data_IF_488737496129
#
_entry.id   IF_488737496129
#
_cell.length_a   1.000
_cell.length_b   1.000
_cell.length_c   1.000
_cell.angle_alpha   90.00
_cell.angle_beta   90.00
_cell.angle_gamma   90.00
#
_symmetry.space_group_name_H-M   'P 1'
#
loop_
_entity.id
_entity.type
_entity.pdbx_description
1 polymer ?
#
# COMPACT_ATOMS: atom_id res chain seq x y z
N UNK A 1 -5.93 -16.35 -4.21
CA UNK A 1 -6.15 -18.17 -3.87
C UNK A 1 -4.80 -17.97 -3.02
N UNK A 2 -3.65 -17.53 -3.50
CA UNK A 2 -2.18 -18.44 -2.79
C UNK A 2 -2.30 -17.65 -1.47
N UNK A 3 -2.69 -16.42 -1.19
CA UNK A 3 -2.61 -16.34 0.38
C UNK A 3 -3.38 -17.32 1.03
N UNK A 4 -4.68 -17.51 0.96
CA UNK A 4 -5.79 -18.42 2.10
C UNK A 4 -5.05 -19.69 1.98
N UNK A 5 -3.98 -20.19 0.59
CA UNK A 5 -3.38 -21.47 0.93
C UNK A 5 -2.04 -21.16 1.46
N UNK A 6 -1.38 -20.27 1.51
CA UNK A 6 -0.54 -19.99 2.30
C UNK A 6 -1.07 -19.45 3.72
N UNK A 7 -1.87 -19.39 4.08
CA UNK A 7 -2.09 -19.43 5.78
C UNK A 7 -2.39 -20.70 6.17
N UNK A 8 -2.80 -21.68 5.35
CA UNK A 8 -3.58 -23.02 5.68
C UNK A 8 -1.81 -23.90 5.56
N UNK A 9 -1.03 -23.49 5.05
CA UNK A 9 0.45 -24.16 5.38
C UNK A 9 1.03 -23.87 6.45
N UNK A 10 0.86 -22.64 7.05
CA UNK A 10 1.53 -22.53 8.43
C UNK A 10 0.67 -23.02 9.34
N UNK A 11 -0.43 -23.50 9.63
CA UNK A 11 -1.00 -24.33 10.62
C UNK A 11 -0.48 -26.05 10.62
N UNK A 12 0.10 -26.07 9.96
CA UNK A 12 0.65 -27.38 9.64
C UNK A 12 1.96 -28.27 11.07
N UNK A 13 1.83 -28.63 11.21
CA UNK A 13 3.03 -28.86 12.36
C UNK A 13 4.48 -29.15 11.76
N UNK A 14 4.66 -28.69 10.66
CA UNK A 14 5.75 -28.68 10.28
C UNK A 14 6.65 -27.07 10.36
N UNK A 15 8.05 -27.49 10.55
CA UNK A 15 8.77 -26.61 10.87
C UNK A 15 9.01 -25.31 9.78
N UNK A 16 8.96 -26.46 8.44
CA UNK A 16 9.05 -25.16 7.56
C UNK A 16 8.22 -24.28 7.27
N UNK A 17 6.68 -24.24 8.07
CA UNK A 17 5.50 -24.07 7.50
C UNK A 17 5.83 -22.52 9.15
N UNK A 18 5.96 -22.86 9.56
CA UNK A 18 5.76 -22.10 11.12
C UNK A 18 6.70 -20.71 11.28
N UNK A 19 6.14 -19.69 11.85
CA UNK A 19 6.38 -18.51 11.78
C UNK A 19 6.81 -18.03 10.38
N UNK A 20 6.12 -17.75 9.48
CA UNK A 20 6.65 -16.84 8.15
C UNK A 20 7.28 -15.64 8.33
N UNK A 21 8.23 -15.06 7.37
CA UNK A 21 8.81 -13.97 7.40
C UNK A 21 7.49 -12.81 7.60
N UNK A 22 8.26 -11.84 8.57
CA UNK A 22 6.58 -10.67 8.31
C UNK A 22 7.37 -10.15 6.87
N UNK A 23 6.19 -9.40 6.46
CA UNK A 23 6.58 -8.43 5.24
C UNK A 23 6.01 -7.29 5.13
N UNK A 24 6.91 -5.99 4.87
CA UNK A 24 6.46 -5.04 4.65
C UNK A 24 6.08 -4.33 3.55
N UNK A 25 5.06 -3.80 3.00
CA UNK A 25 4.42 -3.64 1.66
C UNK A 25 4.67 -2.16 1.48
N UNK A 26 5.55 -1.91 0.35
CA UNK A 26 5.53 -0.91 0.19
C UNK A 26 4.68 0.07 -1.04
N UNK A 27 4.51 0.79 -0.94
CA UNK A 27 3.33 1.76 -1.84
C UNK A 27 4.27 2.53 -2.15
N UNK A 28 4.48 2.79 -3.77
CA UNK A 28 5.17 3.95 -4.18
C UNK A 28 3.99 5.43 -4.31
N UNK A 29 4.61 6.64 -4.03
CA UNK A 29 3.80 7.78 -4.07
C UNK A 29 4.38 8.96 -5.26
N UNK A 30 4.43 8.68 -6.19
CA UNK A 30 5.27 9.34 -7.52
C UNK A 30 4.83 10.22 -8.07
N UNK A 31 5.13 11.51 -8.66
CA UNK A 31 4.67 12.54 -9.03
C UNK A 31 4.04 13.59 -8.71
N UNK A 32 3.30 14.39 -9.72
CA UNK A 32 2.10 15.21 -9.15
C UNK A 32 0.73 14.80 -8.85
N UNK A 33 0.69 15.10 -7.71
CA UNK A 33 -1.07 14.79 -7.21
C UNK A 33 -1.80 15.48 -7.66
N UNK A 34 -2.79 14.71 -8.95
CA UNK A 34 -3.92 15.36 -9.10
C UNK A 34 -4.24 14.70 -10.76
N UNK A 35 -5.02 15.45 -11.78
CA UNK A 35 -5.74 14.99 -13.07
C UNK A 35 -4.12 15.14 -13.48
N UNK A 36 -4.04 13.98 -14.28
CA UNK A 36 -2.70 13.76 -15.51
C UNK A 36 -2.84 14.15 -16.62
N UNK A 37 -2.36 14.81 -17.12
CA UNK A 37 -2.40 15.53 -18.79
C UNK A 37 -2.16 13.82 -19.77
N UNK A 38 -2.72 14.45 -20.78
CA UNK A 38 -2.32 13.54 -22.13
C UNK A 38 -1.24 12.72 -22.02
N UNK A 39 -0.09 13.71 -21.64
CA UNK A 39 1.13 12.93 -21.68
C UNK A 39 1.73 12.96 -20.35
N UNK A 40 1.22 12.91 -19.09
CA UNK A 40 1.78 12.20 -18.03
C UNK A 40 0.59 12.34 -16.87
N UNK A 41 1.43 10.82 -16.72
CA UNK A 41 0.61 10.02 -15.32
C UNK A 41 0.56 11.03 -14.76
N UNK A 42 -0.21 11.71 -13.58
CA UNK A 42 -0.29 12.31 -12.17
C UNK A 42 -0.67 10.85 -11.49
N UNK A 43 -0.49 11.17 -10.02
CA UNK A 43 -0.93 10.27 -8.83
C UNK A 43 -2.62 11.06 -8.20
N UNK A 44 -3.24 9.95 -8.79
CA UNK A 44 -4.86 10.27 -7.89
C UNK A 44 -5.28 8.97 -7.50
N UNK A 45 -6.91 8.90 -6.81
CA UNK A 45 -6.98 7.77 -6.31
C UNK A 45 -7.35 6.83 -7.51
N UNK A 46 -8.03 6.99 -8.49
CA UNK A 46 -8.20 5.94 -9.68
C UNK A 46 -7.29 4.58 -10.07
N UNK A 47 -6.21 6.24 -10.11
CA UNK A 47 -5.08 5.19 -10.50
C UNK A 47 -4.57 4.17 -9.18
N UNK A 48 -4.03 4.66 -8.13
CA UNK A 48 -3.43 4.10 -6.83
C UNK A 48 -4.30 2.83 -6.33
N UNK A 49 -5.32 2.89 -6.59
CA UNK A 49 -6.74 2.25 -5.43
C UNK A 49 -6.51 0.47 -5.77
N UNK A 50 -6.35 0.05 -6.57
CA UNK A 50 -6.09 -1.74 -7.12
C UNK A 50 -4.28 -1.19 -6.49
N UNK A 51 -3.72 -0.39 -6.67
CA UNK A 51 -2.18 -0.55 -5.60
C UNK A 51 -2.47 -0.55 -3.94
N UNK A 52 -3.10 -0.03 -3.41
CA UNK A 52 -3.35 0.49 -1.85
C UNK A 52 -4.03 -0.88 -1.67
N UNK A 53 -4.75 -1.15 -2.75
CA UNK A 53 -5.91 -2.67 -2.19
C UNK A 53 -4.75 -3.96 -2.51
N UNK A 54 -3.57 -4.17 -2.66
CA UNK A 54 -2.71 -5.05 -3.07
C UNK A 54 -1.55 -4.83 -2.05
N UNK A 55 -1.24 -3.46 -1.65
CA UNK A 55 -0.41 -3.37 -0.81
C UNK A 55 -1.02 -4.11 0.76
N UNK A 56 -2.15 -3.97 0.97
CA UNK A 56 -2.91 -4.39 2.06
C UNK A 56 -3.54 -5.71 2.37
N UNK A 57 -3.31 -6.62 0.55
CA UNK A 57 -3.86 -7.61 0.57
C UNK A 57 -2.33 -8.98 0.56
N UNK A 58 -1.24 -8.24 0.86
CA UNK A 58 0.50 -9.39 0.90
C UNK A 58 -0.37 -10.07 2.25
N UNK A 59 0.42 -11.45 1.87
CA UNK A 59 0.47 -12.62 2.14
C UNK A 59 1.61 -11.93 3.70
N UNK A 60 0.95 -12.37 4.98
CA UNK A 60 1.86 -12.04 6.10
C UNK A 60 2.21 -10.11 6.26
N UNK A 61 1.65 -9.20 5.64
CA UNK A 61 2.09 -7.88 5.66
C UNK A 61 1.93 -7.80 7.12
N UNK A 62 2.47 -7.08 7.99
CA UNK A 62 2.63 -6.16 9.65
C UNK A 62 2.44 -4.99 9.13
N UNK A 63 3.06 -4.19 8.36
CA UNK A 63 2.78 -3.19 8.01
C UNK A 63 2.83 -2.74 6.43
N UNK A 64 2.49 -1.32 6.21
CA UNK A 64 2.86 -0.60 4.67
C UNK A 64 3.04 0.75 5.02
N UNK A 65 4.45 0.76 3.73
CA UNK A 65 5.44 2.01 3.88
C UNK A 65 4.84 3.00 2.86
N UNK A 66 4.38 4.02 2.59
CA UNK A 66 4.23 5.18 1.67
C UNK A 66 5.49 5.41 1.46
N UNK A 67 6.26 5.29 -0.09
CA UNK A 67 7.23 6.00 -0.20
C UNK A 67 7.03 7.02 -1.14
N UNK A 68 7.44 8.47 -0.59
CA UNK A 68 6.30 9.72 -0.74
C UNK A 68 7.39 10.31 -2.26
N UNK A 69 7.23 10.30 -3.38
CA UNK A 69 8.21 11.22 -4.19
C UNK A 69 7.34 12.22 -5.06
N UNK A 70 6.29 13.14 -4.48
CA UNK A 70 5.77 13.81 -5.11
C UNK A 70 5.82 15.44 -4.86
N UNK A 71 5.78 16.61 -5.60
CA UNK A 71 5.97 17.86 -5.38
C UNK A 71 4.66 18.28 -4.67
N UNK A 72 3.62 17.44 -4.33
CA UNK A 72 2.29 17.81 -4.12
C UNK A 72 1.27 18.06 -5.04
N UNK A 73 0.35 18.30 -4.86
CA UNK A 73 -1.24 18.73 -5.90
C UNK A 73 -2.06 18.71 -5.30
N UNK A 74 -2.61 18.55 -5.82
CA UNK A 74 -4.32 18.73 -5.76
C UNK A 74 -4.71 18.17 -4.30
N UNK A 75 -5.64 19.08 -3.54
CA UNK A 75 -6.00 18.61 -1.81
C UNK A 75 -6.50 17.81 -2.11
N UNK A 76 -7.70 18.14 -2.78
CA UNK A 76 -9.05 16.98 -3.02
C UNK A 76 -8.44 15.49 -3.35
N UNK A 77 -7.38 15.60 -4.24
CA UNK A 77 -6.95 13.82 -4.50
C UNK A 77 -5.71 13.19 -3.21
N UNK A 78 -5.01 14.24 -2.94
CA UNK A 78 -4.26 13.93 -1.75
C UNK A 78 -5.45 13.41 -0.14
N UNK A 79 -6.41 14.15 -0.38
CA UNK A 79 -7.74 13.62 0.75
C UNK A 79 -8.04 12.62 0.58
N UNK A 80 -8.35 12.59 -0.36
CA UNK A 80 -9.16 10.78 -0.99
C UNK A 80 -8.09 9.62 -0.75
N UNK A 81 -6.76 10.18 -1.15
CA UNK A 81 -5.93 8.58 -1.48
C UNK A 81 -5.54 8.35 0.08
N UNK A 82 -4.94 9.14 0.77
CA UNK A 82 -5.07 9.54 2.53
C UNK A 82 -6.17 8.88 3.21
N UNK A 83 -7.65 9.27 2.76
CA UNK A 83 -8.69 8.50 3.69
C UNK A 83 -8.62 6.86 3.17
N UNK A 84 -8.67 6.03 1.64
CA UNK A 84 -8.83 5.45 1.19
C UNK A 84 -7.65 3.96 1.81
N UNK A 85 -6.50 5.07 1.84
CA UNK A 85 -4.95 4.40 2.85
C UNK A 85 -5.80 4.08 4.47
N UNK A 86 -6.22 5.19 5.38
CA UNK A 86 -6.61 4.60 6.53
C UNK A 86 -7.69 4.10 6.74
N UNK A 87 -8.67 4.23 5.67
CA UNK A 87 -9.93 3.23 5.79
C UNK A 87 -9.26 1.87 5.77
N UNK A 88 -8.19 1.42 5.15
CA UNK A 88 -7.53 0.00 5.48
C UNK A 88 -6.79 -0.39 6.29
N UNK A 89 -6.18 0.77 6.51
CA UNK A 89 -5.42 0.23 7.47
C UNK A 89 -6.36 0.03 8.88
N UNK A 90 -7.16 1.07 9.33
CA UNK A 90 -8.32 0.23 9.99
C UNK A 90 -8.87 -1.13 9.92
N UNK A 91 -9.72 -0.87 9.01
CA UNK A 91 -9.99 -1.98 8.46
C UNK A 91 -9.53 -3.71 8.96
N UNK A 92 -8.25 -3.27 8.46
CA UNK A 92 -7.28 -4.21 8.49
C UNK A 92 -6.53 -4.64 9.74
N UNK A 93 -6.26 -3.67 10.44
CA UNK A 93 -5.29 -3.45 11.69
C UNK A 93 -3.59 -3.18 11.02
N UNK A 94 -4.00 -3.10 10.34
CA UNK A 94 -2.09 -2.86 9.32
C UNK A 94 -1.63 -1.63 9.86
N UNK A 95 -0.77 -1.15 10.37
CA UNK A 95 0.36 0.17 10.29
C UNK A 95 0.33 0.72 9.02
N UNK A 96 0.45 2.05 8.83
CA UNK A 96 1.02 2.42 7.78
C UNK A 96 2.41 3.62 8.46
N UNK A 97 3.38 3.75 7.48
CA UNK A 97 4.49 4.35 7.98
C UNK A 97 4.48 5.29 6.56
N UNK A 98 5.06 6.76 6.59
CA UNK A 98 5.32 7.48 5.03
C UNK A 98 6.95 7.61 5.43
N UNK A 99 7.36 7.75 4.50
CA UNK A 99 8.94 8.39 4.33
C UNK A 99 8.66 8.75 3.10
N UNK A 100 9.29 10.42 3.40
CA UNK A 100 9.69 11.07 2.28
C UNK A 100 10.92 11.10 1.70
N UNK A 101 10.97 11.24 0.03
CA UNK A 101 11.89 10.84 -0.91
C UNK A 101 12.32 12.11 -1.34
N UNK A 102 12.54 12.21 -2.37
CA UNK A 102 13.49 13.55 -3.00
C UNK A 102 12.88 14.37 -3.11
N UNK A 103 11.33 14.70 -3.50
CA UNK A 103 10.39 15.52 -2.98
C UNK A 103 9.23 14.93 -2.44
N UNK A 104 9.08 15.81 -1.07
CA UNK A 104 7.89 15.21 0.14
C UNK A 104 7.89 15.99 0.66
#
# INVERSE_FOLDING_TARGET
MLKKIKQLLTKIPLPLFQNPAPVVAILPLEGVIGSGSRFSSALNLAGIEEKIDQAFDVYNVKAVALAVNSPGGSPVQSELIMRRIQKLSEEKEIPVYAFAEDVA
#
